data_IF_943111702703
#
_entry.id   IF_943111702703
#
_cell.length_a   1.000
_cell.length_b   1.000
_cell.length_c   1.000
_cell.angle_alpha   90.00
_cell.angle_beta   90.00
_cell.angle_gamma   90.00
#
_symmetry.space_group_name_H-M   'P 1'
#
loop_
_entity.id
_entity.type
_entity.pdbx_description
1 polymer ?
#
# COMPACT_ATOMS: atom_id res chain seq x y z
N UNK A 1 -25.53 20.08 3.84
CA UNK A 1 -25.11 20.18 2.70
C UNK A 1 -23.93 20.47 2.73
N UNK A 2 -22.70 19.82 2.01
CA UNK A 2 -21.32 19.88 1.91
C UNK A 2 -21.04 19.79 0.69
N UNK A 3 -21.08 20.58 -0.34
CA UNK A 3 -20.38 20.17 -1.48
C UNK A 3 -19.04 19.94 -1.82
N UNK A 4 -18.92 18.79 -2.53
CA UNK A 4 -17.31 18.50 -3.00
C UNK A 4 -16.65 19.36 -3.57
N UNK A 5 -15.53 19.98 -3.09
CA UNK A 5 -14.70 20.34 -3.79
C UNK A 5 -14.72 19.80 -4.91
N UNK A 6 -14.46 20.36 -6.26
CA UNK A 6 -13.73 19.50 -7.49
C UNK A 6 -12.33 19.51 -7.15
N UNK A 7 -11.77 18.25 -7.58
CA UNK A 7 -10.36 18.16 -7.86
C UNK A 7 -9.82 19.67 -8.84
N UNK A 8 -8.40 19.86 -8.31
CA UNK A 8 -7.90 20.72 -8.71
C UNK A 8 -7.41 20.35 -10.05
N UNK A 9 -7.90 21.40 -11.07
CA UNK A 9 -6.65 20.99 -12.10
C UNK A 9 -5.06 21.57 -11.99
N UNK A 10 -4.17 20.45 -12.74
CA UNK A 10 -2.59 20.67 -12.94
C UNK A 10 -2.60 21.88 -13.40
N UNK A 11 -1.55 23.01 -12.54
CA UNK A 11 -1.28 23.89 -13.18
C UNK A 11 -0.09 24.14 -14.67
N UNK A 12 -0.10 24.62 -15.88
CA UNK A 12 0.47 24.55 -16.99
C UNK A 12 2.01 24.13 -16.21
N UNK A 13 2.66 24.74 -15.64
CA UNK A 13 3.90 24.66 -15.33
C UNK A 13 4.30 22.79 -14.99
N UNK A 14 3.43 22.63 -14.16
CA UNK A 14 3.37 20.95 -13.80
C UNK A 14 3.10 20.07 -14.91
N UNK A 15 1.90 20.12 -15.64
CA UNK A 15 1.92 19.77 -17.30
C UNK A 15 3.48 19.43 -18.20
N UNK A 16 3.73 21.10 -18.08
CA UNK A 16 5.22 21.13 -19.16
C UNK A 16 6.16 20.08 -18.45
N UNK A 17 6.42 20.30 -16.42
CA UNK A 17 7.32 19.38 -15.86
C UNK A 17 7.23 17.80 -16.14
N UNK A 18 5.75 17.57 -15.88
CA UNK A 18 5.15 16.15 -16.53
C UNK A 18 6.07 15.50 -18.31
N UNK A 19 5.47 16.52 -18.39
CA UNK A 19 5.76 15.95 -20.55
C UNK A 19 7.30 15.76 -20.46
N UNK A 20 8.30 16.58 -19.85
CA UNK A 20 9.48 16.72 -19.94
C UNK A 20 9.86 15.28 -19.27
N UNK A 21 9.43 14.98 -17.59
CA UNK A 21 9.99 13.76 -17.15
C UNK A 21 9.52 12.49 -17.98
N UNK A 22 8.01 12.42 -19.00
CA UNK A 22 7.89 11.70 -19.47
C UNK A 22 8.57 11.32 -20.84
N UNK A 23 8.83 12.76 -21.82
CA UNK A 23 10.35 12.15 -22.74
C UNK A 23 11.51 11.85 -21.91
N UNK A 24 11.79 12.38 -20.98
CA UNK A 24 13.42 11.65 -20.31
C UNK A 24 13.02 10.37 -19.94
N UNK A 25 11.76 9.81 -19.81
CA UNK A 25 11.75 8.33 -19.51
C UNK A 25 11.67 7.38 -20.62
N UNK A 26 11.08 8.18 -22.02
CA UNK A 26 10.97 7.26 -23.06
C UNK A 26 12.44 7.46 -23.45
N UNK A 27 12.95 8.30 -23.74
CA UNK A 27 14.37 8.29 -24.12
C UNK A 27 15.86 7.67 -23.39
N UNK A 28 15.42 7.61 -21.80
CA UNK A 28 16.34 6.92 -21.06
C UNK A 28 16.00 5.14 -21.16
N UNK A 29 14.72 4.58 -21.45
CA UNK A 29 14.34 3.44 -22.26
C UNK A 29 14.89 2.98 -23.61
N UNK A 30 15.09 3.93 -24.04
CA UNK A 30 15.30 3.93 -25.44
C UNK A 30 17.23 3.58 -25.96
N UNK A 31 17.86 4.39 -24.88
CA UNK A 31 19.04 4.15 -24.52
C UNK A 31 19.88 3.00 -24.01
N UNK A 32 18.78 2.53 -22.93
CA UNK A 32 19.01 1.50 -22.28
C UNK A 32 18.89 -0.22 -23.09
N UNK A 33 17.70 0.24 -23.93
CA UNK A 33 17.51 -1.18 -24.82
C UNK A 33 18.67 -0.92 -25.98
N UNK A 34 19.33 0.09 -26.39
CA UNK A 34 20.32 0.74 -27.39
C UNK A 34 21.22 -0.56 -26.56
N UNK A 35 21.71 -0.02 -25.20
CA UNK A 35 22.80 -0.77 -24.59
C UNK A 35 22.36 -2.39 -24.31
N UNK A 36 21.29 -2.39 -24.43
CA UNK A 36 20.78 -4.57 -24.61
C UNK A 36 21.31 -4.74 -23.05
N UNK A 37 20.07 -3.42 -22.14
CA UNK A 37 20.01 -3.57 -20.67
C UNK A 37 18.71 -3.35 -20.79
N UNK A 38 18.11 -4.16 -19.44
CA UNK A 38 16.48 -4.08 -19.00
C UNK A 38 16.49 -2.45 -17.86
N UNK A 39 15.58 -2.11 -17.31
CA UNK A 39 15.21 -1.75 -16.15
C UNK A 39 16.05 -2.56 -14.79
N UNK A 40 15.60 -3.99 -15.03
CA UNK A 40 15.64 -5.13 -14.19
C UNK A 40 17.08 -4.98 -13.70
N UNK A 41 17.95 -4.83 -15.34
CA UNK A 41 19.38 -5.09 -15.19
C UNK A 41 19.86 -3.88 -14.41
N UNK A 42 19.49 -2.57 -14.36
CA UNK A 42 19.85 -1.58 -13.77
C UNK A 42 19.92 -1.18 -12.56
N UNK A 43 18.48 -1.88 -11.80
CA UNK A 43 18.41 -1.67 -10.03
C UNK A 43 19.06 -2.73 -10.17
N UNK A 44 19.40 -3.74 -10.47
CA UNK A 44 20.08 -5.31 -9.67
C UNK A 44 21.52 -4.81 -9.60
N UNK A 45 22.39 -3.82 -10.60
CA UNK A 45 23.32 -2.92 -10.63
C UNK A 45 23.77 -2.25 -9.48
N UNK A 46 22.66 -1.43 -9.42
CA UNK A 46 22.15 -0.16 -8.25
C UNK A 46 22.26 -0.59 -6.87
N UNK A 47 21.50 -1.95 -6.91
CA UNK A 47 21.28 -2.68 -5.55
C UNK A 47 22.75 -3.56 -5.59
N UNK A 48 23.38 -3.95 -5.82
CA UNK A 48 24.75 -4.83 -5.81
C UNK A 48 25.78 -3.85 -5.76
N UNK A 49 25.84 -2.59 -6.54
CA UNK A 49 27.26 -1.67 -5.77
C UNK A 49 26.74 -0.70 -4.70
N UNK A 50 25.55 -1.10 -4.33
CA UNK A 50 25.51 -0.18 -2.80
C UNK A 50 24.46 1.58 -3.39
N UNK A 51 24.74 1.69 -4.60
CA UNK A 51 24.14 2.86 -4.49
C UNK A 51 22.37 3.00 -4.71
N UNK A 52 22.04 1.83 -4.36
CA UNK A 52 20.47 1.70 -4.63
C UNK A 52 20.38 2.73 -2.87
N UNK A 53 21.32 1.71 -1.94
CA UNK A 53 21.26 2.45 -0.29
C UNK A 53 21.38 3.62 -0.02
N UNK A 54 22.17 4.53 -0.91
CA UNK A 54 23.15 5.64 -1.15
C UNK A 54 21.96 6.30 -1.58
N UNK A 55 20.76 6.25 -2.00
CA UNK A 55 19.72 7.05 -2.63
C UNK A 55 18.61 7.09 -1.62
N UNK A 56 18.86 5.90 -1.20
CA UNK A 56 17.37 5.98 0.03
C UNK A 56 18.06 6.52 0.92
N UNK A 57 19.06 6.43 1.47
CA UNK A 57 19.72 7.15 2.75
C UNK A 57 19.52 8.94 2.47
N UNK A 58 19.92 9.27 1.22
CA UNK A 58 19.63 10.47 0.91
C UNK A 58 18.55 11.06 0.90
N UNK A 59 17.14 10.23 0.40
CA UNK A 59 15.74 10.61 0.32
C UNK A 59 15.71 10.79 2.04
N UNK A 60 15.80 9.58 2.82
CA UNK A 60 15.55 9.82 4.04
C UNK A 60 16.19 10.99 4.67
N UNK A 61 17.25 11.47 4.62
CA UNK A 61 17.51 12.67 4.87
C UNK A 61 16.73 14.27 3.95
N UNK A 62 16.70 14.07 3.31
CA UNK A 62 15.49 14.84 2.78
C UNK A 62 14.05 14.83 2.72
N UNK A 63 13.80 13.86 3.36
CA UNK A 63 12.81 13.43 4.14
C UNK A 63 12.31 13.95 5.43
N UNK A 64 13.57 14.27 5.95
CA UNK A 64 13.43 15.06 7.36
C UNK A 64 13.41 16.54 7.15
N UNK A 65 13.23 17.67 6.03
CA UNK A 65 13.31 18.65 6.18
C UNK A 65 11.42 19.02 5.55
N UNK A 66 10.74 18.00 5.41
CA UNK A 66 9.40 17.98 5.28
C UNK A 66 8.85 18.42 7.18
N UNK A 67 9.44 18.03 8.22
CA UNK A 67 9.17 18.36 9.70
C UNK A 67 9.87 19.84 9.67
N UNK A 68 10.12 20.78 8.88
CA UNK A 68 10.33 21.51 9.38
C UNK A 68 10.27 22.89 8.28
N UNK A 69 9.09 22.18 7.56
CA UNK A 69 8.28 22.70 6.19
C UNK A 69 7.16 24.33 7.07
N UNK A 70 7.19 25.12 6.37
CA UNK A 70 7.17 26.31 7.17
C UNK A 70 5.71 26.14 7.10
N UNK A 71 4.80 26.38 8.52
CA UNK A 71 3.71 26.18 8.74
C UNK A 71 3.62 25.30 9.98
N UNK A 72 4.64 24.29 9.78
CA UNK A 72 4.69 23.12 11.30
C UNK A 72 5.29 23.32 12.35
N UNK A 73 4.57 23.18 13.20
CA UNK A 73 4.77 23.94 14.45
C UNK A 73 6.33 23.50 15.11
N UNK A 74 6.74 24.51 15.92
CA UNK A 74 8.32 24.47 16.40
C UNK A 74 8.41 24.12 18.03
N UNK A 75 7.37 24.01 18.43
CA UNK A 75 7.86 23.84 20.06
C UNK A 75 8.51 22.12 19.88
N UNK A 76 8.92 21.96 21.25
CA UNK A 76 10.20 21.17 21.39
C UNK A 76 9.53 19.61 21.11
N UNK A 77 8.48 19.64 21.62
CA UNK A 77 7.66 18.07 21.93
C UNK A 77 7.20 17.48 21.04
N UNK A 78 6.20 18.79 19.78
CA UNK A 78 6.15 18.35 18.45
C UNK A 78 7.36 17.84 17.34
N UNK A 79 8.69 18.46 17.27
CA UNK A 79 9.33 18.64 16.84
C UNK A 79 9.65 17.39 16.88
N UNK A 80 10.19 16.79 18.26
CA UNK A 80 10.54 15.27 18.75
C UNK A 80 9.70 14.01 18.09
N UNK A 81 8.77 14.47 18.59
CA UNK A 81 7.48 13.62 17.79
C UNK A 81 7.57 13.50 16.25
N UNK A 82 7.83 14.40 15.57
CA UNK A 82 7.67 14.40 14.28
C UNK A 82 8.72 13.56 13.98
N UNK A 83 10.28 13.65 14.62
CA UNK A 83 11.09 12.83 13.88
C UNK A 83 11.10 11.27 14.39
N UNK A 84 10.41 10.98 15.73
CA UNK A 84 9.67 9.49 16.34
C UNK A 84 9.10 9.21 14.65
N UNK A 85 7.85 9.75 14.45
CA UNK A 85 6.92 9.54 13.29
C UNK A 85 7.53 8.96 12.01
N UNK A 86 9.03 10.43 12.16
CA UNK A 86 9.41 9.56 10.57
C UNK A 86 10.04 8.13 10.37
N UNK A 87 10.49 7.97 11.74
CA UNK A 87 11.20 6.40 11.82
C UNK A 87 10.31 5.47 11.88
N UNK A 88 8.74 6.10 12.44
CA UNK A 88 8.00 4.73 12.35
C UNK A 88 7.49 4.53 11.17
N UNK A 89 7.68 5.74 10.14
CA UNK A 89 6.88 5.69 8.32
C UNK A 89 8.51 4.52 8.09
N UNK A 90 9.45 5.09 8.39
CA UNK A 90 10.65 3.90 8.03
C UNK A 90 10.60 2.49 7.61
N UNK A 91 9.91 2.51 9.03
CA UNK A 91 9.77 0.85 9.14
C UNK A 91 8.56 0.00 8.97
N UNK A 92 7.38 1.29 8.98
CA UNK A 92 6.39 0.66 7.87
C UNK A 92 6.90 0.36 6.53
N UNK A 93 7.94 1.37 5.77
CA UNK A 93 8.11 1.26 4.67
C UNK A 93 8.54 0.28 4.29
N UNK A 94 9.73 -0.45 4.88
CA UNK A 94 10.53 -1.30 4.93
C UNK A 94 9.78 -2.78 4.97
N UNK A 95 8.77 -2.69 5.76
CA UNK A 95 7.86 -4.03 6.10
C UNK A 95 7.24 -3.80 4.83
N UNK A 96 6.57 -2.81 4.07
CA UNK A 96 5.47 -3.04 2.95
C UNK A 96 6.21 -2.97 1.78
N UNK A 97 7.20 -2.27 1.39
CA UNK A 97 8.03 -2.27 0.39
C UNK A 97 9.31 -3.18 0.14
N UNK A 98 9.60 -3.58 1.13
CA UNK A 98 10.72 -4.85 0.93
C UNK A 98 10.37 -5.95 1.46
N UNK A 99 9.73 -6.45 2.46
CA UNK A 99 9.62 -7.43 3.02
C UNK A 99 8.74 -8.14 2.67
N UNK A 100 7.34 -7.47 2.75
CA UNK A 100 6.10 -8.15 1.92
C UNK A 100 5.26 -7.55 0.71
N UNK A 101 6.49 -7.36 -0.10
CA UNK A 101 5.98 -6.84 -1.21
C UNK A 101 6.27 -7.64 -2.59
N UNK A 102 6.43 -9.00 -2.39
CA UNK A 102 6.18 -10.10 -3.67
C UNK A 102 4.81 -10.06 -3.61
N UNK A 103 4.19 -9.98 -5.10
CA UNK A 103 2.60 -10.31 -5.18
C UNK A 103 2.96 -11.52 -5.49
N UNK A 104 3.32 -12.80 -5.65
CA UNK A 104 3.54 -13.95 -6.04
C UNK A 104 3.28 -15.15 -4.45
N UNK A 105 4.08 -14.30 -3.35
CA UNK A 105 4.05 -14.44 -1.94
C UNK A 105 3.14 -13.12 -1.16
N UNK A 106 1.86 -13.28 -1.72
CA UNK A 106 1.22 -12.07 -0.55
C UNK A 106 1.28 -12.55 0.91
N UNK A 107 1.42 -11.63 1.83
CA UNK A 107 1.50 -11.46 3.36
C UNK A 107 0.27 -10.41 3.82
N UNK A 108 -0.22 -10.61 4.65
CA UNK A 108 -1.19 -9.42 5.15
C UNK A 108 0.26 -8.86 6.27
N UNK A 109 0.34 -7.68 6.34
CA UNK A 109 1.44 -7.03 6.98
C UNK A 109 0.71 -5.98 7.86
N UNK A 110 0.80 -5.60 8.98
CA UNK A 110 0.20 -4.08 9.25
C UNK A 110 1.03 -2.71 8.76
N UNK A 111 0.21 -1.94 8.33
CA UNK A 111 0.19 -0.70 8.24
C UNK A 111 0.39 0.02 9.37
N UNK A 112 -0.87 0.35 10.06
CA UNK A 112 -1.30 0.74 11.08
C UNK A 112 -1.86 0.11 12.13
N UNK A 113 -1.39 0.08 13.41
CA UNK A 113 -2.47 -0.74 14.27
C UNK A 113 -1.52 -0.47 15.54
N UNK A 114 -2.51 -0.81 16.71
CA UNK A 114 -2.37 -0.04 18.38
C UNK A 114 -1.94 -1.72 18.62
N UNK A 115 -1.71 -2.79 18.43
CA UNK A 115 -1.61 -3.92 19.14
C UNK A 115 -0.08 -3.95 19.03
N UNK A 116 0.88 -3.44 18.48
CA UNK A 116 2.32 -3.34 18.12
C UNK A 116 2.49 -2.83 19.25
N UNK A 117 3.72 -2.97 19.72
CA UNK A 117 4.74 -2.53 21.29
C UNK A 117 5.16 -1.09 20.72
N UNK A 118 5.59 -1.06 19.65
CA UNK A 118 5.94 -0.09 18.84
C UNK A 118 5.05 0.54 17.43
N UNK A 119 4.21 1.03 17.44
CA UNK A 119 3.08 1.07 16.56
C UNK A 119 3.59 2.24 15.71
N UNK A 120 2.81 1.60 14.20
CA UNK A 120 3.33 2.85 13.01
C UNK A 120 1.75 3.68 13.00
N UNK A 121 1.52 4.91 13.17
CA UNK A 121 0.47 5.36 12.92
C UNK A 121 0.92 6.79 11.19
N UNK A 122 -0.52 6.41 11.29
CA UNK A 122 -0.58 7.19 9.32
C UNK A 122 -1.66 7.86 9.25
N UNK A 123 -1.72 9.23 9.04
CA UNK A 123 -2.79 9.56 8.21
C UNK A 123 -3.92 9.77 9.01
N UNK A 124 -4.16 10.32 10.50
CA UNK A 124 -5.36 10.06 11.57
C UNK A 124 -6.12 8.49 11.53
N UNK A 125 -4.75 7.47 11.65
CA UNK A 125 -5.50 6.04 12.05
C UNK A 125 -6.13 6.00 13.01
N UNK A 126 -7.37 5.28 13.06
CA UNK A 126 -8.23 4.93 13.58
C UNK A 126 -7.57 3.90 15.00
N UNK A 127 -7.92 4.27 16.32
CA UNK A 127 -6.93 3.62 17.53
C UNK A 127 -7.77 2.24 17.82
N UNK A 128 -8.89 1.78 16.96
CA UNK A 128 -10.02 0.96 17.04
C UNK A 128 -9.65 0.21 16.23
N UNK A 129 -8.69 0.49 15.06
CA UNK A 129 -8.80 0.11 13.89
C UNK A 129 -7.51 -0.87 13.49
N UNK A 130 -7.50 -2.14 13.24
CA UNK A 130 -6.41 -2.91 12.88
C UNK A 130 -6.58 -3.12 11.26
N UNK A 131 -5.68 -1.79 10.70
CA UNK A 131 -5.00 -1.95 8.77
C UNK A 131 -3.83 -2.85 8.74
N UNK A 132 -4.55 -3.85 7.69
CA UNK A 132 -3.58 -4.93 7.40
C UNK A 132 -3.54 -4.70 5.93
N UNK A 133 -2.47 -4.97 5.30
CA UNK A 133 -2.87 -5.05 3.82
C UNK A 133 -1.36 -6.22 3.16
N UNK A 134 -1.92 -6.67 1.49
CA UNK A 134 -0.73 -7.04 1.02
C UNK A 134 -0.54 -6.72 -0.28
N UNK A 135 0.20 -6.80 -0.66
CA UNK A 135 0.81 -6.66 -2.08
C UNK A 135 0.45 -7.51 -2.71
N UNK A 136 -0.30 -7.14 -4.22
CA UNK A 136 -1.39 -7.80 -5.06
C UNK A 136 -0.70 -7.03 -6.69
N UNK A 137 -0.58 -8.16 -7.21
CA UNK A 137 -0.79 -7.93 -9.00
C UNK A 137 -2.08 -7.98 -9.46
N UNK A 138 -2.54 -6.95 -9.95
CA UNK A 138 -4.23 -6.74 -10.14
C UNK A 138 -4.44 -7.39 -11.68
N UNK A 139 -3.89 -8.23 -12.03
CA UNK A 139 -3.76 -9.36 -13.36
C UNK A 139 -4.16 -10.55 -12.86
N UNK A 140 -4.15 -10.86 -11.49
CA UNK A 140 -3.78 -12.21 -10.74
C UNK A 140 -4.80 -12.46 -9.95
N UNK A 141 -5.48 -13.41 -9.96
CA UNK A 141 -6.16 -13.96 -8.67
C UNK A 141 -5.69 -14.70 -7.35
N UNK A 142 -6.24 -14.08 -6.29
CA UNK A 142 -5.84 -14.35 -5.07
C UNK A 142 -7.18 -14.85 -4.28
N UNK A 143 -7.00 -15.70 -3.10
CA UNK A 143 -8.04 -15.68 -2.41
C UNK A 143 -7.85 -15.79 -0.73
N UNK A 144 -8.46 -15.31 -0.08
CA UNK A 144 -7.92 -14.15 1.34
C UNK A 144 -9.11 -15.55 1.69
N UNK A 145 -9.08 -16.27 2.82
CA UNK A 145 -9.56 -17.55 3.45
C UNK A 145 -9.11 -17.46 5.02
N UNK A 146 -10.19 -18.03 6.09
CA UNK A 146 -10.21 -18.22 7.52
C UNK A 146 -10.80 -18.08 8.37
N UNK A 147 -11.00 -17.93 9.22
CA UNK A 147 -12.38 -17.25 10.30
C UNK A 147 -12.54 -15.82 10.47
N UNK A 148 -13.84 -16.13 10.07
CA UNK A 148 -14.52 -14.55 10.52
C UNK A 148 -14.45 -13.99 12.13
N UNK A 149 -13.88 -14.54 12.56
CA UNK A 149 -13.85 -14.36 14.37
C UNK A 149 -14.78 -13.60 14.21
N UNK A 150 -14.59 -13.15 15.46
CA UNK A 150 -15.77 -11.83 16.48
C UNK A 150 -16.21 -10.44 16.12
N UNK A 151 -15.73 -10.18 15.53
CA UNK A 151 -15.43 -8.18 15.18
C UNK A 151 -16.60 -8.14 14.36
N UNK A 152 -16.95 -7.23 15.33
CA UNK A 152 -18.29 -6.37 14.30
C UNK A 152 -18.26 -5.63 13.53
N UNK A 153 -17.16 -4.95 13.12
CA UNK A 153 -16.94 -4.36 11.52
C UNK A 153 -15.60 -5.14 11.24
N UNK A 154 -15.63 -5.24 9.78
CA UNK A 154 -14.57 -5.89 8.95
C UNK A 154 -15.13 -5.74 7.23
N UNK A 155 -14.01 -4.81 6.77
CA UNK A 155 -14.12 -5.03 5.56
C UNK A 155 -12.80 -5.26 4.85
N UNK A 156 -12.64 -5.07 3.31
CA UNK A 156 -11.90 -5.88 2.37
C UNK A 156 -12.19 -4.64 1.52
N UNK A 157 -11.24 -4.34 0.98
CA UNK A 157 -10.90 -2.92 -0.09
C UNK A 157 -9.73 -3.62 -1.11
N UNK A 158 -9.93 -3.00 -2.34
CA UNK A 158 -8.30 -3.06 -3.04
C UNK A 158 -8.20 -2.13 -3.23
N UNK A 159 -7.00 -1.59 -3.07
CA UNK A 159 -6.58 -0.45 -3.68
C UNK A 159 -5.56 0.05 -4.75
N UNK A 160 -5.46 0.80 -5.51
CA UNK A 160 -4.74 1.23 -6.70
C UNK A 160 -3.88 2.33 -6.36
N UNK A 161 -2.72 2.59 -6.98
CA UNK A 161 -1.84 3.51 -6.94
C UNK A 161 -0.83 3.57 -5.80
N UNK A 162 -0.44 5.08 -5.32
CA UNK A 162 0.21 4.85 -3.95
C UNK A 162 0.26 6.40 -3.27
N UNK A 163 0.79 6.23 -2.10
CA UNK A 163 0.53 7.67 -1.17
C UNK A 163 1.15 9.16 -1.73
N UNK A 164 2.62 8.69 -2.75
CA UNK A 164 3.06 9.73 -3.33
C UNK A 164 3.04 10.08 -4.74
N UNK A 165 1.94 9.10 -5.58
CA UNK A 165 1.49 9.33 -6.71
C UNK A 165 0.65 10.15 -7.01
N UNK A 166 0.70 11.05 -8.01
CA UNK A 166 -0.65 11.69 -8.54
C UNK A 166 -1.69 11.08 -8.80
N UNK A 167 -2.97 10.96 -8.43
CA UNK A 167 -4.13 10.21 -7.98
C UNK A 167 -4.17 9.72 -7.10
N UNK A 168 -3.30 9.85 -5.77
CA UNK A 168 -3.24 8.72 -4.40
C UNK A 168 -3.41 7.72 -4.47
N UNK A 169 -4.04 7.18 -3.11
CA UNK A 169 -4.67 5.85 -3.33
C UNK A 169 -5.86 5.97 -3.35
N UNK A 170 -6.43 4.95 -4.81
CA UNK A 170 -7.88 4.85 -5.10
C UNK A 170 -8.62 3.85 -4.61
N UNK A 171 -9.89 3.69 -4.35
CA UNK A 171 -10.32 2.18 -3.88
C UNK A 171 -10.80 2.08 -4.99
N UNK A 172 -10.68 0.66 -5.81
CA UNK A 172 -11.39 -0.35 -6.73
C UNK A 172 -12.32 -1.05 -6.19
N UNK A 173 -12.23 -1.47 -5.45
CA UNK A 173 -13.57 -2.71 -4.90
C UNK A 173 -13.33 -2.84 -3.48
N UNK A 174 -14.51 -2.54 -2.97
CA UNK A 174 -14.63 -2.67 -1.17
C UNK A 174 -15.98 -3.42 -1.07
N UNK A 175 -15.59 -4.29 0.16
CA UNK A 175 -16.70 -5.37 0.76
C UNK A 175 -16.65 -5.73 1.90
N UNK A 176 -17.89 -5.33 2.69
CA UNK A 176 -17.96 -5.53 4.37
C UNK A 176 -18.37 -6.98 4.24
N UNK A 177 -18.20 -7.02 5.81
CA UNK A 177 -18.48 -8.43 5.95
C UNK A 177 -20.09 -9.00 6.10
N UNK A 178 -20.39 -8.00 6.36
CA UNK A 178 -22.23 -8.04 6.40
C UNK A 178 -22.42 -8.94 5.23
N UNK A 179 -21.81 -8.21 3.88
CA UNK A 179 -22.19 -8.30 2.71
C UNK A 179 -21.67 -10.35 2.34
N UNK A 180 -20.70 -10.63 2.79
CA UNK A 180 -20.13 -11.58 2.91
C UNK A 180 -20.93 -12.91 2.89
N UNK A 181 -21.00 -13.76 1.76
CA UNK A 181 -21.88 -15.46 1.95
C UNK A 181 -20.86 -16.25 2.63
N UNK A 182 -21.18 -16.63 3.38
CA UNK A 182 -20.62 -17.65 4.29
C UNK A 182 -19.91 -18.76 3.41
N UNK A 183 -18.68 -19.54 3.35
CA UNK A 183 -18.38 -20.17 3.15
C UNK A 183 -18.17 -21.81 4.04
N UNK A 184 -18.05 -23.12 3.53
CA UNK A 184 -18.01 -24.03 4.43
C UNK A 184 -16.42 -24.16 4.81
N UNK A 185 -15.75 -24.26 5.99
CA UNK A 185 -14.25 -24.53 6.14
C UNK A 185 -14.10 -25.66 5.29
N UNK A 186 -12.92 -26.07 5.07
CA UNK A 186 -11.79 -26.86 4.57
C UNK A 186 -12.24 -28.17 5.68
N UNK A 187 -12.20 -29.59 4.43
CA UNK A 187 -12.96 -30.42 4.87
C UNK A 187 -11.31 -31.20 6.13
N UNK A 188 -12.16 -31.72 7.31
CA UNK A 188 -11.11 -32.06 7.99
C UNK A 188 -10.63 -30.93 9.28
N UNK A 189 -11.16 -29.47 9.04
CA UNK A 189 -11.03 -28.62 9.95
C UNK A 189 -11.97 -29.11 11.47
N UNK A 190 -11.47 -28.54 12.59
CA UNK A 190 -12.07 -28.58 13.71
C UNK A 190 -12.81 -27.53 13.55
N UNK A 191 -14.33 -27.83 13.81
CA UNK A 191 -15.25 -26.73 13.90
C UNK A 191 -14.59 -25.80 15.13
N UNK A 192 -14.05 -26.33 16.12
CA UNK A 192 -14.04 -25.14 17.18
C UNK A 192 -12.95 -24.22 17.08
N UNK A 193 -13.07 -23.42 16.10
CA UNK A 193 -12.54 -22.02 16.11
C UNK A 193 -13.05 -21.04 14.99
N UNK A 194 -13.91 -21.39 14.66
CA UNK A 194 -14.37 -20.50 13.63
C UNK A 194 -15.72 -19.39 14.35
N UNK A 195 -15.28 -19.16 15.29
CA UNK A 195 -16.40 -17.60 16.11
C UNK A 195 -16.60 -16.90 14.62
N UNK A 196 -18.12 -17.01 14.58
CA UNK A 196 -18.38 -16.06 13.31
C UNK A 196 -18.41 -16.84 11.82
N UNK A 197 -18.04 -18.38 11.56
CA UNK A 197 -18.09 -18.86 10.37
C UNK A 197 -16.44 -18.48 10.02
N UNK A 198 -16.60 -19.48 8.76
CA UNK A 198 -15.09 -19.28 7.92
C UNK A 198 -15.88 -18.55 6.36
N UNK A 199 -14.51 -17.50 5.90
CA UNK A 199 -14.60 -16.50 4.96
C UNK A 199 -13.77 -17.66 3.94
N UNK A 200 -14.54 -17.25 2.70
CA UNK A 200 -13.23 -17.48 1.14
C UNK A 200 -14.01 -16.28 0.07
N UNK A 201 -13.14 -15.55 0.18
CA UNK A 201 -13.34 -14.23 -0.76
C UNK A 201 -11.97 -14.71 -1.81
N UNK A 202 -12.42 -14.20 -3.22
CA UNK A 202 -11.70 -13.63 -4.51
C UNK A 202 -10.89 -12.20 -4.27
N UNK A 203 -9.66 -12.67 -5.27
CA UNK A 203 -9.26 -11.08 -5.21
C UNK A 203 -8.88 -11.13 -6.65
N UNK A 204 -9.63 -11.01 -8.19
CA UNK A 204 -9.39 -11.12 -9.16
C UNK A 204 -9.93 -10.00 -9.90
N UNK A 205 -9.69 -9.76 -11.45
CA UNK A 205 -10.02 -8.68 -12.50
C UNK A 205 -11.48 -9.28 -12.80
N UNK A 206 -11.39 -10.36 -12.88
CA UNK A 206 -12.99 -10.92 -13.44
C UNK A 206 -13.26 -11.91 -11.92
N UNK A 207 -14.77 -11.85 -11.97
CA UNK A 207 -15.04 -12.91 -11.00
C UNK A 207 -15.05 -14.67 -11.74
N UNK A 208 -13.85 -14.96 -10.62
CA UNK A 208 -13.71 -16.94 -10.67
C UNK A 208 -15.73 -17.89 -11.07
N UNK A 209 -15.02 -18.07 -11.66
CA UNK A 209 -16.30 -19.26 -12.00
C UNK A 209 -17.06 -19.79 -10.41
N UNK A 210 -17.94 -19.89 -9.96
CA UNK A 210 -18.08 -20.58 -8.29
C UNK A 210 -17.76 -19.69 -7.40
N UNK A 211 -17.40 -18.33 -7.58
CA UNK A 211 -16.56 -17.57 -6.68
C UNK A 211 -18.22 -16.67 -5.33
N UNK A 212 -18.64 -17.08 -4.36
CA UNK A 212 -19.12 -16.85 -4.03
C UNK A 212 -19.13 -15.32 -3.13
N UNK A 213 -17.85 -15.23 -3.21
CA UNK A 213 -17.39 -13.75 -2.40
C UNK A 213 -15.93 -13.69 -3.38
N UNK A 214 -16.35 -11.72 -3.93
CA UNK A 214 -14.75 -11.62 -4.95
C UNK A 214 -15.14 -9.62 -4.72
N UNK A 215 -13.99 -9.69 -4.69
CA UNK A 215 -13.76 -8.10 -5.42
C UNK A 215 -12.65 -7.96 -6.48
N UNK A 216 -12.72 -6.73 -7.06
CA UNK A 216 -12.19 -6.62 -8.80
C UNK A 216 -10.73 -6.40 -8.33
N UNK A 217 -9.78 -6.70 -8.76
CA UNK A 217 -8.15 -5.99 -8.71
C UNK A 217 -7.80 -4.33 -9.87
N UNK A 218 -8.25 -4.63 -10.40
CA UNK A 218 -7.90 -3.30 -11.54
C UNK A 218 -9.39 -3.08 -12.58
#
# INVERSE_FOLDING_TARGET
ALRPRAASSMGVGAKVIALLLNGYRRYRQWVLRLQGLTEGDVSYRNVASGNAWEEFCEQLKGAGSAILAPGAPRDALTQAEAYRYLSRLVRGGLENFVEASDPLAPRLVTIANGLREAPVKLGSDSPDNLYENAAIDGTRTYRVSGARGTVAYLGFGVQAGSYGAPGGLRTVSYLEASELVPAPPPAGARESGYDGGYIELYVAPERPAGALNWLQSA
#
